data_IF_632389579360
#
_entry.id   IF_632389579360
#
_cell.length_a   1.000
_cell.length_b   1.000
_cell.length_c   1.000
_cell.angle_alpha   90.00
_cell.angle_beta   90.00
_cell.angle_gamma   90.00
#
_symmetry.space_group_name_H-M   'P 1'
#
loop_
_entity.id
_entity.type
_entity.pdbx_description
1 polymer ?
#
# COMPACT_ATOMS: atom_id res chain seq x y z
N UNK A 1 8.44 3.24 6.22
CA UNK A 1 8.32 4.42 6.16
C UNK A 1 7.29 4.88 6.41
N UNK A 2 6.99 6.11 6.95
CA UNK A 2 5.39 6.56 7.06
C UNK A 2 5.67 8.43 6.94
N UNK A 3 4.78 9.00 6.55
CA UNK A 3 4.72 10.43 7.23
C UNK A 3 5.01 10.82 8.32
N UNK A 4 4.27 12.48 8.50
CA UNK A 4 4.86 13.17 9.82
C UNK A 4 3.26 13.28 10.42
N UNK A 5 2.46 12.42 10.14
CA UNK A 5 0.95 12.41 10.18
C UNK A 5 0.51 12.38 11.66
N UNK A 6 -0.33 12.50 12.57
CA UNK A 6 0.02 12.83 14.13
C UNK A 6 -0.44 11.30 14.74
N UNK A 7 -0.79 10.33 13.59
CA UNK A 7 -1.48 8.99 13.87
C UNK A 7 0.11 7.93 13.81
N UNK A 8 0.84 8.65 13.07
CA UNK A 8 2.28 7.73 12.67
C UNK A 8 3.22 8.24 13.52
N UNK A 9 3.33 9.59 13.98
CA UNK A 9 4.05 10.37 14.95
C UNK A 9 4.10 9.68 16.49
N UNK A 10 2.37 9.42 17.24
CA UNK A 10 2.11 9.11 17.93
C UNK A 10 2.90 8.48 18.88
N UNK A 11 3.05 8.55 20.64
CA UNK A 11 3.93 7.56 21.05
C UNK A 11 3.86 6.02 21.12
N UNK A 12 2.25 5.44 21.14
CA UNK A 12 1.91 3.86 21.21
C UNK A 12 2.47 3.44 19.79
N UNK A 13 1.77 4.15 18.90
CA UNK A 13 2.07 3.95 17.14
C UNK A 13 3.47 3.58 17.04
N UNK A 14 4.86 4.17 17.77
CA UNK A 14 5.95 4.56 17.48
C UNK A 14 5.97 3.22 18.80
N UNK A 15 6.09 3.13 19.49
CA UNK A 15 6.19 1.85 21.03
C UNK A 15 5.81 0.55 20.06
N UNK A 16 4.64 0.28 19.65
CA UNK A 16 3.92 -0.56 18.68
C UNK A 16 5.26 -1.10 18.12
N UNK A 17 5.53 -0.41 17.35
CA UNK A 17 6.39 -0.77 16.21
C UNK A 17 7.90 -1.55 16.68
N UNK A 18 8.29 -0.44 17.69
CA UNK A 18 9.09 -0.89 17.93
C UNK A 18 9.46 -2.71 19.18
N UNK A 19 7.86 -2.51 19.53
CA UNK A 19 7.65 -4.06 20.08
C UNK A 19 7.52 -5.18 19.31
N UNK A 20 7.27 -4.92 17.69
CA UNK A 20 7.66 -5.89 16.41
C UNK A 20 8.79 -5.64 15.76
N UNK A 21 9.84 -5.31 16.51
CA UNK A 21 11.28 -5.45 16.30
C UNK A 21 11.60 -4.29 14.99
N UNK A 22 10.69 -3.33 14.44
CA UNK A 22 10.69 -2.66 13.19
C UNK A 22 11.15 -1.07 14.18
N UNK A 23 11.96 -0.55 12.73
CA UNK A 23 12.56 1.10 13.07
C UNK A 23 11.63 2.04 12.48
N UNK A 24 10.79 2.88 13.12
CA UNK A 24 9.93 3.73 13.21
C UNK A 24 10.50 4.93 12.32
N UNK A 25 10.33 4.72 11.21
CA UNK A 25 11.50 5.75 9.94
C UNK A 25 9.91 6.55 9.53
N UNK A 26 10.16 8.02 9.67
CA UNK A 26 9.55 8.76 8.83
C UNK A 26 9.79 9.99 7.89
N UNK A 27 8.91 10.43 6.68
CA UNK A 27 9.63 11.09 5.90
C UNK A 27 10.22 12.45 6.81
N UNK A 28 11.41 13.29 5.48
CA UNK A 28 11.70 14.02 5.92
C UNK A 28 10.34 15.46 5.86
N UNK A 29 10.95 16.54 6.96
CA UNK A 29 10.03 17.75 7.15
C UNK A 29 9.67 18.03 5.58
N UNK A 30 8.71 18.61 4.84
CA UNK A 30 8.68 19.71 3.85
C UNK A 30 9.45 18.56 2.24
N UNK A 31 8.93 17.32 2.33
CA UNK A 31 9.83 16.14 1.49
C UNK A 31 8.46 15.70 0.90
N UNK A 32 7.53 15.87 0.76
CA UNK A 32 6.26 15.38 0.20
C UNK A 32 6.19 14.19 -0.63
N UNK A 33 7.04 14.43 -1.65
CA UNK A 33 7.35 13.40 -2.91
C UNK A 33 8.20 11.97 -2.17
N UNK A 34 8.93 12.02 -0.85
CA UNK A 34 8.97 11.15 -0.41
C UNK A 34 7.76 9.27 0.13
N UNK A 35 6.90 10.44 0.49
CA UNK A 35 5.32 9.41 0.31
C UNK A 35 4.78 8.97 -0.67
N UNK A 36 5.20 9.99 -2.07
CA UNK A 36 4.81 10.13 -3.47
C UNK A 36 4.01 8.13 -3.99
N UNK A 37 5.36 7.20 -3.60
CA UNK A 37 4.97 5.90 -3.71
C UNK A 37 3.36 5.65 -3.10
N UNK A 38 3.10 6.24 -1.56
CA UNK A 38 2.11 5.53 -0.61
C UNK A 38 0.80 5.91 -1.53
N UNK A 39 1.09 7.50 -1.59
CA UNK A 39 0.12 8.43 -2.12
C UNK A 39 -0.55 7.68 -3.95
N UNK A 40 0.37 7.70 -4.63
CA UNK A 40 0.12 6.93 -5.81
C UNK A 40 -0.93 5.65 -5.62
N UNK A 41 -0.34 4.83 -4.92
CA UNK A 41 -1.34 3.47 -4.44
C UNK A 41 -2.48 4.16 -4.01
N UNK A 42 -2.67 4.47 -2.88
CA UNK A 42 -3.75 4.99 -2.57
C UNK A 42 -4.51 5.95 -3.88
N UNK A 43 -4.29 6.72 -4.75
CA UNK A 43 -4.97 7.45 -5.99
C UNK A 43 -5.16 5.88 -7.05
N UNK A 44 -4.57 5.08 -7.19
CA UNK A 44 -4.41 3.93 -8.01
C UNK A 44 -5.72 2.94 -7.74
N UNK A 45 -6.07 3.04 -5.97
CA UNK A 45 -6.88 2.45 -5.28
C UNK A 45 -8.39 2.64 -5.37
N UNK A 46 -8.33 4.06 -5.25
CA UNK A 46 -9.76 5.14 -5.46
C UNK A 46 -10.10 4.93 -7.38
N UNK A 47 -9.60 5.59 -8.02
CA UNK A 47 -9.93 5.96 -9.04
C UNK A 47 -9.43 4.56 -10.63
N UNK A 48 -8.86 3.87 -9.98
CA UNK A 48 -8.36 3.10 -11.27
C UNK A 48 -9.17 1.37 -10.78
N UNK A 49 -9.58 1.72 -9.37
CA UNK A 49 -10.12 -0.15 -8.49
C UNK A 49 -11.43 0.45 -7.83
N UNK A 50 -11.79 0.92 -7.42
CA UNK A 50 -12.71 1.35 -6.45
C UNK A 50 -14.07 2.12 -7.24
N UNK A 51 -13.46 3.06 -7.92
CA UNK A 51 -14.44 3.82 -8.63
C UNK A 51 -15.53 2.74 -9.96
N UNK A 52 -14.62 1.58 -10.39
CA UNK A 52 -15.09 0.73 -11.38
C UNK A 52 -16.47 -0.72 -10.73
N UNK A 53 -16.02 -0.17 -9.51
CA UNK A 53 -16.81 -1.68 -9.13
C UNK A 53 -18.25 -1.04 -8.72
N UNK A 54 -18.92 -2.42 -8.13
CA UNK A 54 -20.70 -2.17 -7.78
C UNK A 54 -20.60 -1.53 -6.56
N UNK A 55 -21.40 -0.68 -6.46
CA UNK A 55 -21.74 0.10 -5.00
C UNK A 55 -22.10 -1.22 -3.97
N UNK A 56 -21.30 -1.32 -3.14
CA UNK A 56 -22.01 -2.47 -2.39
C UNK A 56 -22.43 -1.88 -1.20
N UNK A 57 -22.73 -3.14 -0.23
CA UNK A 57 -23.15 -2.01 1.02
C UNK A 57 -22.64 -1.61 2.14
N UNK A 58 -21.11 -1.66 1.99
CA UNK A 58 -19.73 -0.96 2.29
C UNK A 58 -18.99 -0.75 1.75
N UNK A 59 -18.37 0.63 2.33
CA UNK A 59 -17.13 0.99 1.43
C UNK A 59 -15.83 -0.09 1.82
N UNK A 60 -15.57 -0.88 3.05
CA UNK A 60 -14.91 -1.59 3.51
C UNK A 60 -15.11 -3.15 2.22
N UNK A 61 -16.23 -3.73 1.90
CA UNK A 61 -16.35 -4.73 1.35
C UNK A 61 -15.81 -4.11 -0.17
N UNK A 62 -15.51 -3.04 -0.79
CA UNK A 62 -15.04 -2.53 -2.09
C UNK A 62 -13.50 -2.43 -1.71
N UNK A 63 -13.07 -1.89 -0.86
CA UNK A 63 -11.80 -1.57 -0.39
C UNK A 63 -10.69 -3.13 -0.57
N UNK A 64 -11.68 -3.96 0.42
CA UNK A 64 -11.09 -5.78 0.05
C UNK A 64 -10.82 -5.98 -0.90
N UNK A 65 -12.03 -6.44 -1.66
CA UNK A 65 -12.07 -6.93 -3.26
C UNK A 65 -11.04 -6.16 -3.95
N UNK A 66 -11.21 -4.56 -3.94
CA UNK A 66 -10.13 -3.97 -4.64
C UNK A 66 -8.55 -4.26 -4.40
N UNK A 67 -7.77 -4.41 -2.89
CA UNK A 67 -6.82 -4.99 -2.98
C UNK A 67 -6.77 -6.05 -3.26
N UNK A 68 -7.84 -7.20 -3.41
CA UNK A 68 -7.18 -8.49 -3.81
C UNK A 68 -7.17 -8.56 -5.50
N UNK A 69 -7.86 -7.62 -6.17
CA UNK A 69 -7.77 -8.04 -7.45
C UNK A 69 -6.67 -6.86 -8.06
N UNK A 70 -5.91 -5.88 -7.01
CA UNK A 70 -4.61 -5.34 -7.46
C UNK A 70 -3.55 -6.22 -7.20
N UNK A 71 -3.77 -7.48 -6.11
CA UNK A 71 -2.53 -8.01 -5.98
C UNK A 71 -2.31 -9.43 -6.52
N UNK A 72 -3.42 -9.85 -7.21
CA UNK A 72 -3.58 -11.27 -8.04
C UNK A 72 -3.73 -10.98 -9.49
N UNK A 73 -3.80 -9.85 -9.89
CA UNK A 73 -4.93 -10.03 -11.41
C UNK A 73 -4.22 -8.66 -11.55
N UNK A 74 -4.12 -7.24 -10.92
CA UNK A 74 -3.27 -6.30 -11.79
C UNK A 74 -1.97 -6.58 -12.19
N UNK A 75 -2.02 -5.97 -13.90
CA UNK A 75 -0.97 -6.26 -14.59
C UNK A 75 0.10 -5.30 -14.22
N UNK A 76 1.28 -5.27 -13.99
CA UNK A 76 2.43 -3.94 -13.89
C UNK A 76 3.67 -4.08 -14.74
N UNK A 77 3.27 -3.27 -16.02
CA UNK A 77 4.32 -3.37 -16.62
C UNK A 77 5.78 -3.01 -16.17
N UNK A 78 6.16 -2.43 -14.95
CA UNK A 78 7.32 -1.91 -14.45
C UNK A 78 7.65 -3.95 -14.05
N UNK A 79 6.85 -4.34 -13.81
CA UNK A 79 6.73 -6.50 -13.47
C UNK A 79 7.05 -6.83 -14.50
N UNK A 80 6.90 -6.50 -15.96
CA UNK A 80 6.84 -7.34 -16.69
C UNK A 80 5.73 -7.96 -17.08
N UNK A 81 4.30 -6.84 -16.54
CA UNK A 81 2.99 -7.52 -16.47
C UNK A 81 2.54 -8.36 -15.57
N UNK A 82 2.98 -9.03 -14.58
CA UNK A 82 2.97 -9.40 -13.53
C UNK A 82 1.86 -9.11 -12.49
N UNK A 83 1.23 -9.06 -12.14
CA UNK A 83 0.33 -8.73 -10.65
C UNK A 83 1.75 -8.80 -9.78
N UNK A 84 1.69 -8.36 -8.45
CA UNK A 84 2.65 -8.20 -7.24
C UNK A 84 2.65 -9.41 -6.43
N UNK A 85 1.57 -10.21 -6.54
CA UNK A 85 2.06 -11.48 -6.36
C UNK A 85 2.64 -12.72 -6.93
N UNK A 86 2.25 -12.77 -8.24
CA UNK A 86 3.13 -13.09 -9.23
C UNK A 86 4.42 -12.98 -9.32
N UNK A 87 4.73 -11.49 -9.64
CA UNK A 87 6.16 -11.19 -8.98
C UNK A 87 6.73 -12.01 -8.38
N UNK A 88 6.28 -12.00 -6.97
CA UNK A 88 6.93 -12.03 -5.32
C UNK A 88 7.00 -13.67 -5.44
N UNK A 89 6.04 -14.24 -6.38
CA UNK A 89 5.96 -15.65 -5.98
C UNK A 89 7.16 -16.17 -6.79
N UNK A 90 7.70 -15.63 -8.11
CA UNK A 90 8.71 -15.93 -9.02
C UNK A 90 10.40 -15.48 -8.50
N UNK A 91 10.08 -14.34 -7.48
CA UNK A 91 11.60 -13.63 -6.63
C UNK A 91 11.92 -14.45 -5.76
N UNK A 92 10.88 -15.36 -5.56
CA UNK A 92 11.25 -16.19 -4.34
C UNK A 92 11.54 -17.66 -4.37
N UNK A 93 10.72 -17.58 -5.34
CA UNK A 93 11.34 -19.14 -6.30
C UNK A 93 12.89 -19.01 -6.65
N UNK A 94 13.40 -18.03 -7.06
CA UNK A 94 14.59 -17.67 -7.79
C UNK A 94 15.70 -17.69 -6.57
N UNK A 95 15.05 -17.66 -5.66
CA UNK A 95 16.23 -17.67 -4.43
C UNK A 95 16.43 -18.90 -3.36
#
# INVERSE_FOLDING_TARGET
MADNGSAYTAHETRQFARELNLEPCTTAVSSPQSNGIAERFVKTMKEDCIAFMPKPKTALHNLAVAIEHYNENHPHSALGYLSPREYRRQRVMST
#
